data_IF_622873034703
#
_entry.id   IF_622873034703
#
_cell.length_a   1.000
_cell.length_b   1.000
_cell.length_c   1.000
_cell.angle_alpha   90.00
_cell.angle_beta   90.00
_cell.angle_gamma   90.00
#
_symmetry.space_group_name_H-M   'P 1'
#
loop_
_entity.id
_entity.type
_entity.pdbx_description
1 polymer ?
#
# COMPACT_ATOMS: atom_id res chain seq x y z
N UNK A 1 -55.91 -32.39 32.57
CA UNK A 1 -54.92 -32.07 30.52
C UNK A 1 -54.45 -31.15 31.15
N UNK A 2 -52.87 -30.82 30.87
CA UNK A 2 -51.67 -29.96 30.82
C UNK A 2 -51.68 -29.34 29.62
N UNK A 3 -51.86 -28.00 29.46
CA UNK A 3 -52.02 -27.11 28.33
C UNK A 3 -50.66 -27.08 28.38
N UNK A 4 -49.44 -27.37 27.55
CA UNK A 4 -47.63 -26.91 27.45
C UNK A 4 -48.12 -26.02 26.27
N UNK A 5 -47.81 -24.73 26.85
CA UNK A 5 -47.52 -23.82 26.61
C UNK A 5 -46.40 -23.20 25.95
N UNK A 6 -46.18 -23.80 24.79
CA UNK A 6 -44.92 -23.82 24.14
C UNK A 6 -44.12 -22.23 24.40
N UNK A 7 -43.47 -22.16 25.50
CA UNK A 7 -43.28 -20.46 25.20
C UNK A 7 -41.83 -20.54 24.07
N UNK A 8 -42.30 -20.11 22.92
CA UNK A 8 -41.39 -19.87 21.97
C UNK A 8 -40.67 -18.26 22.34
N UNK A 9 -39.45 -18.74 22.89
CA UNK A 9 -38.52 -17.73 23.31
C UNK A 9 -38.02 -17.02 21.97
N UNK A 10 -38.61 -16.26 21.35
CA UNK A 10 -37.77 -15.86 20.10
C UNK A 10 -36.88 -15.12 20.73
N UNK A 11 -35.91 -15.13 20.95
CA UNK A 11 -34.47 -14.65 20.51
C UNK A 11 -34.86 -13.71 19.41
N UNK A 12 -35.34 -12.43 19.99
CA UNK A 12 -34.99 -11.46 19.04
C UNK A 12 -33.90 -11.01 19.31
N UNK A 13 -33.19 -11.16 18.70
CA UNK A 13 -31.69 -10.58 18.20
C UNK A 13 -31.92 -9.03 18.07
N UNK A 14 -31.79 -8.24 18.99
CA UNK A 14 -32.14 -6.70 18.64
C UNK A 14 -31.30 -6.41 17.56
N UNK A 15 -32.19 -5.61 16.95
CA UNK A 15 -31.45 -5.00 15.49
C UNK A 15 -30.74 -3.90 16.13
N UNK A 16 -30.48 -3.50 16.81
CA UNK A 16 -29.60 -2.43 17.59
C UNK A 16 -28.14 -3.31 18.84
N UNK A 17 -28.60 -3.87 18.56
CA UNK A 17 -27.26 -5.24 19.03
C UNK A 17 -26.13 -5.44 17.78
N UNK A 18 -27.22 -5.49 16.64
CA UNK A 18 -26.52 -5.99 15.18
C UNK A 18 -25.92 -4.86 14.55
N UNK A 19 -26.61 -3.41 14.80
CA UNK A 19 -25.91 -2.36 14.36
C UNK A 19 -24.87 -1.45 15.42
N UNK A 20 -24.50 -2.12 16.58
CA UNK A 20 -23.59 -2.21 17.53
C UNK A 20 -22.46 -2.69 16.95
N UNK A 21 -22.51 -3.70 16.48
CA UNK A 21 -21.34 -5.09 15.94
C UNK A 21 -21.15 -4.54 14.71
N UNK A 22 -21.24 -4.23 14.29
CA UNK A 22 -21.14 -3.18 12.61
C UNK A 22 -20.28 -2.33 12.88
N UNK A 23 -20.71 -1.67 13.65
CA UNK A 23 -19.96 -0.43 14.18
C UNK A 23 -18.57 -0.57 14.79
N UNK A 24 -18.04 -1.89 15.36
CA UNK A 24 -17.35 -2.01 16.10
C UNK A 24 -16.45 -2.61 14.99
N UNK A 25 -17.18 -3.74 13.65
CA UNK A 25 -16.28 -3.90 12.94
C UNK A 25 -15.60 -2.59 12.03
N UNK A 26 -16.34 -1.88 11.82
CA UNK A 26 -15.87 -0.66 10.50
C UNK A 26 -14.51 0.06 11.47
N UNK A 27 -14.64 0.38 12.54
CA UNK A 27 -13.41 0.95 13.20
C UNK A 27 -12.57 0.28 13.73
N UNK A 28 -12.32 -1.17 13.43
CA UNK A 28 -11.25 -2.33 13.44
C UNK A 28 -10.78 -2.32 12.45
N UNK A 29 -11.48 -1.67 11.04
CA UNK A 29 -11.08 -1.40 9.67
C UNK A 29 -10.54 -0.61 9.48
N UNK A 30 -10.67 0.42 10.06
CA UNK A 30 -10.12 2.08 10.21
C UNK A 30 -9.13 2.31 10.50
N UNK A 31 -8.75 1.33 12.23
CA UNK A 31 -7.24 1.69 12.37
C UNK A 31 -6.56 0.54 11.86
N UNK A 32 -6.80 -0.28 10.79
CA UNK A 32 -5.59 -1.07 10.28
C UNK A 32 -4.95 -0.22 9.31
N UNK A 33 -5.52 0.42 8.58
CA UNK A 33 -5.16 1.67 7.90
C UNK A 33 -4.94 3.06 8.08
N UNK A 34 -4.83 3.09 9.65
CA UNK A 34 -4.09 4.61 9.97
C UNK A 34 -2.80 3.80 11.00
N UNK A 35 -2.12 2.63 10.61
CA UNK A 35 -0.74 2.04 11.00
C UNK A 35 0.20 2.76 10.37
N UNK A 36 -0.08 3.75 9.10
CA UNK A 36 1.21 4.82 9.00
C UNK A 36 1.18 5.90 9.49
N UNK A 37 2.42 5.97 9.99
CA UNK A 37 2.53 7.31 10.28
C UNK A 37 2.75 8.70 9.76
N UNK A 38 2.52 9.69 9.85
CA UNK A 38 2.79 10.91 8.93
C UNK A 38 4.46 10.96 8.82
N UNK A 39 4.92 10.35 9.61
CA UNK A 39 6.77 10.06 8.67
C UNK A 39 6.87 9.55 8.05
N UNK A 40 6.21 8.16 8.05
CA UNK A 40 6.63 7.09 7.31
C UNK A 40 6.04 7.23 5.91
N UNK A 41 5.17 8.02 5.65
CA UNK A 41 4.42 8.52 4.19
C UNK A 41 5.47 9.77 3.64
N UNK A 42 5.60 10.76 4.71
CA UNK A 42 7.11 11.43 4.01
C UNK A 42 7.90 10.58 3.57
N UNK A 43 8.82 9.82 4.35
CA UNK A 43 9.65 9.08 3.49
C UNK A 43 9.11 7.78 2.51
N UNK A 44 8.16 7.52 2.42
CA UNK A 44 7.76 6.88 1.66
C UNK A 44 7.48 7.94 -0.21
N UNK A 45 7.00 8.92 0.07
CA UNK A 45 6.50 9.92 -0.87
C UNK A 45 8.18 10.49 -1.85
N UNK A 46 9.03 10.87 -0.33
CA UNK A 46 10.74 10.98 -0.65
C UNK A 46 11.34 9.89 -1.84
N UNK A 47 11.02 8.92 -1.04
CA UNK A 47 11.68 7.68 -1.86
C UNK A 47 11.00 7.31 -2.82
N UNK A 48 9.59 7.71 -3.49
CA UNK A 48 9.11 7.53 -4.54
C UNK A 48 9.66 8.97 -5.70
N UNK A 49 9.74 10.01 -5.25
CA UNK A 49 10.46 11.28 -5.88
C UNK A 49 11.83 10.58 -6.78
N UNK A 50 12.58 10.19 -5.50
CA UNK A 50 14.06 9.78 -5.94
C UNK A 50 14.02 8.92 -6.98
N UNK A 51 13.20 8.07 -7.08
CA UNK A 51 13.03 6.96 -8.00
C UNK A 51 12.70 7.37 -8.99
N UNK A 52 11.83 8.54 -9.26
CA UNK A 52 11.10 9.12 -10.51
C UNK A 52 12.39 10.37 -11.17
N UNK A 53 13.27 10.42 -10.17
CA UNK A 53 14.34 11.48 -10.47
C UNK A 53 15.87 10.53 -11.25
N UNK A 54 15.70 9.52 -10.62
CA UNK A 54 16.50 8.36 -10.96
C UNK A 54 16.35 8.04 -12.24
N UNK A 55 15.14 7.67 -12.61
CA UNK A 55 14.30 7.01 -14.34
C UNK A 55 14.51 7.95 -14.70
N UNK A 56 14.17 9.43 -14.41
CA UNK A 56 14.78 11.18 -15.87
C UNK A 56 15.70 11.58 -15.70
N UNK A 57 16.73 11.01 -15.37
CA UNK A 57 18.50 10.62 -15.09
C UNK A 57 18.84 10.15 -16.44
N UNK A 58 18.03 8.89 -15.82
CA UNK A 58 18.56 7.52 -17.33
C UNK A 58 17.88 7.83 -18.56
N UNK A 59 16.34 8.82 -18.76
CA UNK A 59 16.06 9.09 -20.18
C UNK A 59 17.27 10.13 -20.40
N UNK A 60 17.81 11.44 -19.57
CA UNK A 60 18.07 12.28 -20.11
C UNK A 60 20.29 12.03 -20.78
N UNK A 61 20.11 11.24 -20.28
CA UNK A 61 21.20 10.17 -20.36
C UNK A 61 21.16 9.60 -21.53
N UNK A 62 20.38 8.98 -21.68
CA UNK A 62 19.92 8.60 -23.54
C UNK A 62 19.68 9.31 -24.49
N UNK A 63 19.33 10.14 -24.30
CA UNK A 63 18.54 11.23 -24.91
C UNK A 63 19.65 12.30 -25.36
N UNK A 64 20.98 12.41 -24.68
CA UNK A 64 22.33 12.83 -24.70
C UNK A 64 23.32 11.92 -26.06
N UNK A 65 22.91 10.96 -26.07
CA UNK A 65 23.53 9.92 -27.00
C UNK A 65 24.54 9.34 -26.07
N UNK A 66 24.37 8.75 -25.44
CA UNK A 66 25.59 8.19 -24.45
C UNK A 66 25.42 6.56 -24.59
N UNK A 67 26.22 6.23 -24.19
CA UNK A 67 25.95 4.09 -24.63
C UNK A 67 25.10 3.87 -23.87
N UNK A 68 24.01 2.96 -23.88
CA UNK A 68 23.33 2.25 -23.00
C UNK A 68 23.98 1.68 -21.27
N UNK A 69 25.41 1.13 -21.70
CA UNK A 69 26.25 0.69 -20.36
C UNK A 69 26.13 1.82 -19.36
N UNK A 70 26.89 2.59 -20.03
CA UNK A 70 27.11 3.84 -19.52
C UNK A 70 25.56 4.81 -18.32
N UNK A 71 24.80 4.43 -19.08
CA UNK A 71 23.06 5.01 -18.73
C UNK A 71 22.85 4.28 -17.85
N UNK A 72 22.98 3.12 -18.06
CA UNK A 72 22.70 1.97 -16.81
C UNK A 72 23.34 2.16 -15.83
N UNK A 73 24.61 2.01 -15.44
CA UNK A 73 25.70 2.44 -14.58
C UNK A 73 25.03 3.34 -13.86
N UNK A 74 24.68 4.48 -14.32
CA UNK A 74 24.66 6.05 -13.80
C UNK A 74 23.23 5.47 -13.09
N UNK A 75 22.13 5.04 -13.76
CA UNK A 75 20.54 4.55 -13.05
C UNK A 75 20.70 3.51 -11.45
N UNK A 76 21.97 2.70 -11.65
CA UNK A 76 22.15 1.79 -10.92
C UNK A 76 22.68 2.47 -9.20
N UNK A 77 23.80 3.45 -9.84
CA UNK A 77 23.85 4.30 -8.59
C UNK A 77 23.14 4.78 -8.12
N UNK A 78 22.13 5.98 -9.10
CA UNK A 78 21.13 6.45 -8.45
C UNK A 78 19.83 5.71 -7.79
N UNK A 79 19.62 4.38 -8.53
CA UNK A 79 18.84 3.49 -7.49
C UNK A 79 19.16 3.02 -6.22
N UNK A 80 20.49 3.14 -5.77
CA UNK A 80 21.29 2.32 -5.06
C UNK A 80 19.90 2.54 -3.36
N UNK A 81 19.56 1.54 -2.73
CA UNK A 81 18.54 1.50 -1.79
C UNK A 81 17.39 1.89 -1.85
N UNK A 82 17.02 2.34 -3.01
CA UNK A 82 15.68 3.32 -2.92
C UNK A 82 14.89 1.86 -3.40
N UNK A 83 15.03 1.16 -4.21
CA UNK A 83 13.92 0.03 -4.25
C UNK A 83 14.66 -1.04 -4.41
N UNK A 84 13.65 -2.43 -5.15
CA UNK A 84 14.11 -3.91 -5.34
C UNK A 84 14.58 -3.97 -6.27
N UNK A 85 15.63 -4.23 -6.79
CA UNK A 85 16.54 -4.19 -7.95
C UNK A 85 17.69 -3.61 -8.35
N UNK A 86 18.33 -3.88 -9.33
CA UNK A 86 19.40 -2.64 -9.76
C UNK A 86 19.02 -1.24 -10.83
N UNK A 87 18.05 -1.40 -10.73
CA UNK A 87 17.10 -0.39 -12.20
C UNK A 87 15.90 0.10 -11.23
N UNK A 88 15.70 0.20 -10.64
CA UNK A 88 14.13 0.83 -9.61
C UNK A 88 13.29 0.34 -9.86
N UNK A 89 13.02 -1.12 -10.22
CA UNK A 89 11.96 -2.16 -10.17
C UNK A 89 11.44 -2.17 -12.33
N UNK A 90 12.50 -1.30 -12.71
CA UNK A 90 12.12 -1.51 -14.51
C UNK A 90 13.50 -2.44 -14.62
N UNK A 91 12.49 -3.26 -15.62
CA UNK A 91 13.38 -3.74 -16.52
C UNK A 91 13.80 -3.84 -17.80
N UNK A 92 15.34 -3.54 -18.02
CA UNK A 92 15.58 -3.52 -18.97
C UNK A 92 16.04 -4.75 -20.33
N UNK A 93 15.03 -4.64 -21.40
CA UNK A 93 15.14 -5.36 -22.59
C UNK A 93 16.26 -4.69 -23.61
N UNK A 94 17.50 -5.61 -23.92
CA UNK A 94 18.75 -5.56 -25.04
C UNK A 94 17.49 -6.45 -26.09
#
# INVERSE_FOLDING_TARGET
MASVRSIKTFLTVSPVLAAFAALALSALFSMAHAQHTDKETKEDIQRHRAMAAAHEGAAKCLESGKKDEVCEKELQAACKGLAVGKYCGMKHVH
#
